data_IF_107585217647
#
_entry.id   IF_107585217647
#
_cell.length_a   1.000
_cell.length_b   1.000
_cell.length_c   1.000
_cell.angle_alpha   90.00
_cell.angle_beta   90.00
_cell.angle_gamma   90.00
#
_symmetry.space_group_name_H-M   'P 1'
#
loop_
_entity.id
_entity.type
_entity.pdbx_description
1 polymer ?
#
# COMPACT_ATOMS: atom_id res chain seq x y z
N UNK A 1 -20.65 2.05 -7.73
CA UNK A 1 -20.90 2.48 -6.37
C UNK A 1 -19.70 2.65 -5.91
N UNK A 2 -19.61 3.42 -4.95
CA UNK A 2 -18.05 3.13 -4.11
C UNK A 2 -18.57 2.76 -2.80
N UNK A 3 -17.84 2.22 -1.94
CA UNK A 3 -18.29 1.29 -1.11
C UNK A 3 -17.02 1.49 0.11
N UNK A 4 -17.22 1.70 1.45
CA UNK A 4 -15.93 1.43 2.19
C UNK A 4 -15.59 0.48 2.74
N UNK A 5 -14.20 0.28 2.51
CA UNK A 5 -13.31 -1.04 2.82
C UNK A 5 -11.89 -0.24 3.93
N UNK A 6 -11.53 -1.67 4.67
CA UNK A 6 -10.84 -1.40 5.49
C UNK A 6 -9.60 -2.25 5.01
N UNK A 7 -8.09 -1.50 4.69
CA UNK A 7 -6.68 -2.54 4.24
C UNK A 7 -6.07 -2.81 5.65
N UNK A 8 -5.43 -3.82 5.72
CA UNK A 8 -4.35 -4.27 6.58
C UNK A 8 -3.85 -4.61 5.33
N UNK A 9 -2.64 -3.88 5.50
CA UNK A 9 -1.40 -4.14 4.66
C UNK A 9 -0.57 -5.40 5.15
N UNK A 10 -0.29 -5.36 6.48
CA UNK A 10 0.51 -6.38 6.97
C UNK A 10 0.13 -7.63 7.09
N UNK A 11 -1.53 -8.08 6.85
CA UNK A 11 -2.41 -9.31 6.62
C UNK A 11 -2.40 -9.33 5.04
N UNK A 12 -1.97 -8.77 4.39
CA UNK A 12 -2.96 -8.01 2.84
C UNK A 12 -4.56 -8.65 3.08
N UNK A 13 -5.01 -8.65 3.86
CA UNK A 13 -6.47 -8.31 4.11
C UNK A 13 -7.11 -6.93 3.57
N UNK A 14 -8.35 -7.28 2.71
CA UNK A 14 -9.19 -5.82 2.80
C UNK A 14 -10.59 -6.71 3.00
N UNK A 15 -11.28 -6.15 3.92
CA UNK A 15 -12.52 -6.19 4.63
C UNK A 15 -13.48 -5.01 4.49
N UNK A 16 -14.70 -5.26 4.74
CA UNK A 16 -16.06 -4.27 5.00
C UNK A 16 -16.25 -3.92 6.01
N UNK A 17 -16.10 -4.25 7.06
CA UNK A 17 -16.42 -4.27 8.09
C UNK A 17 -15.17 -3.59 8.79
N UNK A 18 -15.13 -2.63 10.04
CA UNK A 18 -14.04 -2.47 10.37
C UNK A 18 -13.88 -2.83 12.09
N UNK A 19 -14.61 -4.21 12.02
CA UNK A 19 -14.33 -5.01 13.29
C UNK A 19 -13.38 -6.10 13.01
N UNK A 20 -12.45 -5.69 11.89
CA UNK A 20 -10.98 -6.47 12.01
C UNK A 20 -10.38 -5.80 12.92
N UNK A 21 -9.67 -6.20 13.78
CA UNK A 21 -8.81 -5.98 14.53
C UNK A 21 -7.53 -5.26 14.56
N UNK A 22 -7.16 -5.45 13.17
CA UNK A 22 -5.87 -5.26 12.25
C UNK A 22 -5.80 -4.26 10.84
N UNK A 23 -7.00 -3.28 10.98
CA UNK A 23 -6.79 -2.55 9.87
C UNK A 23 -5.76 -0.93 9.66
N UNK A 24 -5.39 -0.84 8.85
CA UNK A 24 -4.18 0.30 8.83
C UNK A 24 -4.92 1.41 7.64
N UNK A 25 -5.49 1.46 6.91
CA UNK A 25 -6.49 2.14 6.47
C UNK A 25 -7.76 1.99 5.84
N UNK A 26 -7.91 2.90 5.99
CA UNK A 26 -9.82 2.70 4.88
C UNK A 26 -10.03 4.27 4.07
N UNK A 27 -10.49 3.16 3.13
CA UNK A 27 -10.16 3.93 1.11
C UNK A 27 -11.92 3.97 1.31
N UNK A 28 -12.59 4.55 0.26
CA UNK A 28 -13.76 4.58 -0.44
C UNK A 28 -13.67 4.40 -1.96
N UNK A 29 -13.26 2.83 -2.12
CA UNK A 29 -13.64 2.28 -3.51
C UNK A 29 -15.06 1.59 -4.22
N UNK A 30 -14.67 1.07 -5.47
CA UNK A 30 -15.15 0.49 -6.18
C UNK A 30 -15.13 -1.09 -5.96
N UNK A 31 -16.13 -1.60 -5.92
CA UNK A 31 -15.60 -3.42 -6.54
C UNK A 31 -14.30 -3.57 -7.43
N UNK A 32 -14.18 -3.32 -8.44
CA UNK A 32 -12.89 -3.27 -9.18
C UNK A 32 -11.93 -3.04 -8.79
N UNK A 33 -12.02 -1.32 -8.55
CA UNK A 33 -10.69 -1.11 -7.47
C UNK A 33 -10.14 -1.63 -6.35
N UNK A 34 -10.84 -2.52 -5.53
CA UNK A 34 -10.73 -3.32 -4.74
C UNK A 34 -10.28 -5.06 -5.34
N UNK A 35 -10.88 -5.09 -5.87
CA UNK A 35 -10.13 -6.38 -6.87
C UNK A 35 -8.47 -5.89 -7.57
N UNK A 36 -8.58 -5.08 -8.15
CA UNK A 36 -7.45 -4.78 -8.17
C UNK A 36 -6.25 -4.27 -7.05
N UNK A 37 -6.72 -3.58 -6.22
CA UNK A 37 -5.79 -3.96 -4.89
C UNK A 37 -5.43 -4.88 -4.81
N UNK A 38 -6.33 -6.00 -4.48
CA UNK A 38 -6.41 -7.66 -4.13
C UNK A 38 -5.58 -7.93 -4.68
N UNK A 39 -5.49 -7.73 -6.49
CA UNK A 39 -4.22 -8.40 -6.88
C UNK A 39 -2.45 -8.06 -6.61
N UNK A 40 -2.31 -6.70 -6.76
CA UNK A 40 -1.38 -6.29 -5.87
C UNK A 40 -0.65 -7.16 -4.60
N UNK A 41 -1.81 -6.76 -3.98
CA UNK A 41 -1.46 -7.97 -2.53
C UNK A 41 -1.08 -8.94 -2.56
N UNK A 42 -1.84 -10.22 -3.62
CA UNK A 42 -1.44 -11.48 -3.95
C UNK A 42 0.02 -11.66 -4.74
N UNK A 43 0.34 -10.84 -5.55
CA UNK A 43 1.16 -10.46 -6.09
C UNK A 43 2.56 -10.69 -5.26
N UNK A 44 2.56 -10.51 -4.15
CA UNK A 44 3.83 -10.49 -3.60
C UNK A 44 3.80 -11.89 -3.06
N UNK A 45 4.50 -13.00 -2.86
CA UNK A 45 4.68 -14.08 -2.17
C UNK A 45 5.68 -14.09 -1.51
N UNK A 46 5.23 -14.15 0.55
CA UNK A 46 5.97 -14.83 0.87
C UNK A 46 7.06 -15.21 1.59
N UNK A 47 7.60 -13.94 1.80
CA UNK A 47 8.54 -13.41 3.24
C UNK A 47 8.37 -12.26 4.17
N UNK A 48 7.24 -12.22 4.35
CA UNK A 48 6.53 -11.33 5.39
C UNK A 48 6.37 -9.73 4.81
N UNK A 49 6.40 -9.57 3.20
CA UNK A 49 6.09 -8.44 2.72
C UNK A 49 7.57 -7.39 2.82
N UNK A 50 8.54 -8.33 3.07
CA UNK A 50 9.68 -7.28 3.40
C UNK A 50 9.72 -7.00 4.53
N UNK A 51 9.57 -7.78 6.14
CA UNK A 51 9.36 -7.25 7.23
C UNK A 51 8.57 -5.64 7.35
N UNK A 52 7.18 -5.96 6.68
CA UNK A 52 6.16 -4.71 6.59
C UNK A 52 7.14 -3.73 6.39
N UNK A 53 7.54 -3.41 5.06
CA UNK A 53 8.48 -2.19 4.84
C UNK A 53 9.46 -1.53 6.11
N UNK A 54 10.48 -2.48 6.42
CA UNK A 54 10.83 -2.34 7.63
C UNK A 54 10.72 -1.41 8.64
N UNK A 55 9.35 -1.85 8.97
CA UNK A 55 8.58 -1.05 9.73
C UNK A 55 8.55 0.97 9.89
N UNK A 56 7.94 1.16 8.72
CA UNK A 56 7.02 2.43 8.23
C UNK A 56 7.99 3.25 7.90
N UNK A 57 8.80 3.14 7.29
CA UNK A 57 10.18 4.64 6.86
C UNK A 57 11.02 5.03 7.41
N UNK A 58 12.26 4.71 7.70
CA UNK A 58 13.34 6.31 7.91
C UNK A 58 14.65 6.53 7.02
N UNK A 59 14.38 6.96 5.54
CA UNK A 59 15.17 7.10 5.36
C UNK A 59 15.91 6.10 4.21
N UNK A 60 15.49 6.17 2.53
CA UNK A 60 16.08 4.87 1.95
C UNK A 60 16.85 5.33 1.56
N UNK A 61 18.11 4.65 1.11
CA UNK A 61 18.70 4.72 -0.19
C UNK A 61 19.48 3.13 0.26
N UNK A 62 19.24 1.75 -1.08
CA UNK A 62 19.68 0.57 -1.17
C UNK A 62 20.11 0.22 -2.85
N UNK A 63 21.00 -0.67 -2.98
CA UNK A 63 21.37 -1.10 -3.98
C UNK A 63 20.88 -1.87 -4.82
N UNK A 64 21.10 -1.78 -6.07
CA UNK A 64 20.79 -2.36 -7.57
C UNK A 64 21.01 -4.03 -7.44
N UNK A 65 20.05 -4.39 -7.10
CA UNK A 65 19.16 -5.99 -7.56
C UNK A 65 18.38 -6.13 -8.38
N UNK A 66 17.86 -6.73 -9.39
CA UNK A 66 17.25 -7.03 -10.40
C UNK A 66 15.78 -7.42 -10.20
N UNK A 67 16.34 -8.24 -9.11
CA UNK A 67 15.16 -8.99 -8.35
C UNK A 67 14.16 -7.97 -7.65
N UNK A 68 14.64 -6.98 -6.94
CA UNK A 68 13.68 -5.69 -5.89
C UNK A 68 13.39 -4.88 -6.66
N UNK A 69 14.13 -4.45 -8.21
CA UNK A 69 13.18 -3.42 -8.91
C UNK A 69 11.28 -4.02 -9.07
N UNK A 70 10.95 -5.31 -9.03
CA UNK A 70 9.84 -5.61 -9.30
C UNK A 70 9.19 -5.00 -7.99
N UNK A 71 9.72 -5.71 -7.50
CA UNK A 71 8.53 -5.80 -5.84
C UNK A 71 8.53 -3.85 -5.00
N UNK A 72 9.71 -2.73 -5.71
CA UNK A 72 9.53 -1.84 -5.53
C UNK A 72 8.00 -0.85 -6.32
N UNK A 73 7.93 -1.72 -7.39
CA UNK A 73 7.09 -1.08 -8.46
C UNK A 73 5.65 -1.37 -7.79
N UNK A 74 4.71 -2.91 -7.16
CA UNK A 74 3.55 -3.16 -6.80
C UNK A 74 3.32 -2.33 -5.40
N UNK A 75 4.65 -2.01 -4.85
CA UNK A 75 4.77 -1.30 -3.64
C UNK A 75 4.47 -0.02 -3.76
N UNK A 76 4.50 0.87 -4.85
CA UNK A 76 4.26 2.11 -5.41
C UNK A 76 2.71 2.52 -5.76
N UNK A 77 2.76 1.40 -6.67
CA UNK A 77 1.30 1.21 -7.00
C UNK A 77 -0.06 0.72 -6.08
N UNK A 78 0.47 0.44 -4.81
CA UNK A 78 -0.43 0.11 -3.45
C UNK A 78 -0.92 1.44 -3.07
N UNK A 79 0.54 2.22 -2.81
CA UNK A 79 0.34 3.44 -1.70
C UNK A 79 -0.26 4.46 -2.77
N UNK A 80 0.19 4.50 -4.23
CA UNK A 80 -0.47 5.29 -5.37
C UNK A 80 -2.52 4.91 -5.06
N UNK A 81 -2.53 3.94 -5.14
CA UNK A 81 -4.16 3.18 -5.07
C UNK A 81 -4.69 3.93 -3.69
N UNK A 82 -4.11 3.63 -2.42
CA UNK A 82 -4.51 3.91 -0.86
C UNK A 82 -4.61 5.54 -0.93
N UNK A 83 -3.39 6.03 -1.66
CA UNK A 83 -3.94 7.50 -1.94
C UNK A 83 -4.77 8.28 -2.54
N UNK A 84 -5.18 7.41 -3.52
CA UNK A 84 -6.22 8.05 -4.20
C UNK A 84 -7.73 7.54 -3.36
N UNK A 85 -7.87 6.55 -3.16
CA UNK A 85 -8.81 5.66 -2.16
C UNK A 85 -9.26 6.60 -1.39
N UNK A 86 -8.46 6.84 -0.30
CA UNK A 86 -7.89 6.80 1.16
C UNK A 86 -8.70 7.96 1.63
N UNK A 87 -9.04 8.21 2.71
CA UNK A 87 -9.60 9.24 3.38
C UNK A 87 -8.46 10.40 3.42
N UNK A 88 -8.54 11.31 4.28
CA UNK A 88 -7.77 12.58 4.46
C UNK A 88 -6.47 12.37 4.99
N UNK A 89 -7.34 11.45 6.25
CA UNK A 89 -6.15 10.77 7.30
C UNK A 89 -5.11 9.77 6.55
N UNK A 90 -5.65 8.94 5.27
CA UNK A 90 -4.59 7.91 4.69
C UNK A 90 -3.90 9.10 3.49
N UNK A 91 -4.84 9.58 3.20
CA UNK A 91 -4.05 10.67 2.21
C UNK A 91 -2.55 11.66 2.55
N UNK A 92 -2.78 12.17 4.16
CA UNK A 92 -1.78 12.69 4.94
C UNK A 92 -0.62 11.77 5.15
N UNK A 93 -1.53 10.68 5.79
CA UNK A 93 -0.04 9.64 6.27
C UNK A 93 0.72 9.15 5.20
N UNK A 94 0.44 8.75 3.65
CA UNK A 94 0.93 8.14 2.84
C UNK A 94 1.86 9.72 2.29
N UNK A 95 1.20 10.84 2.38
CA UNK A 95 2.12 12.16 2.21
C UNK A 95 3.50 12.30 2.92
N UNK A 96 3.29 12.28 4.41
CA UNK A 96 4.06 12.30 5.14
C UNK A 96 5.42 11.02 5.07
N UNK A 97 5.19 9.71 4.23
CA UNK A 97 6.00 8.88 4.39
C UNK A 97 6.46 9.37 2.90
N UNK A 98 6.55 10.33 2.58
CA UNK A 98 6.91 10.81 0.92
C UNK A 98 7.21 9.47 -0.10
N UNK A 99 6.55 8.34 -0.19
CA UNK A 99 6.68 7.18 -1.35
C UNK A 99 6.59 7.35 -2.50
N UNK A 100 5.52 8.56 -2.78
CA UNK A 100 4.88 8.72 -3.60
C UNK A 100 5.69 10.50 -4.97
N UNK A 101 6.33 10.62 -3.93
CA UNK A 101 7.51 11.74 -4.18
C UNK A 101 8.68 11.10 -4.72
N UNK A 102 8.19 10.81 -6.57
CA UNK A 102 9.04 10.37 -7.13
C UNK A 102 10.07 11.68 -7.66
N UNK A 103 11.04 11.38 -6.55
CA UNK A 103 12.28 12.84 -6.77
C UNK A 103 13.50 12.26 -8.06
N UNK A 104 12.61 12.11 -8.87
CA UNK A 104 13.35 11.76 -9.94
C UNK A 104 13.91 13.32 -10.17
N UNK A 105 15.54 13.61 -9.42
CA UNK A 105 16.61 14.35 -9.79
C UNK A 105 17.01 14.32 -11.27
N UNK A 106 16.44 15.51 -12.12
CA UNK A 106 17.27 15.47 -13.26
C UNK A 106 19.06 15.88 -13.31
#
# INVERSE_FOLDING_TARGET
MTKKYYVSLSSGEINQSNTASDWNYAIEATDEEVEQLRTYLDQRSSSDWSSFWRSHIPYLEYHHDSQNDMYDKTTVDIYAMLYQLGDDETKSHIKQMNILSSDRTE
#
